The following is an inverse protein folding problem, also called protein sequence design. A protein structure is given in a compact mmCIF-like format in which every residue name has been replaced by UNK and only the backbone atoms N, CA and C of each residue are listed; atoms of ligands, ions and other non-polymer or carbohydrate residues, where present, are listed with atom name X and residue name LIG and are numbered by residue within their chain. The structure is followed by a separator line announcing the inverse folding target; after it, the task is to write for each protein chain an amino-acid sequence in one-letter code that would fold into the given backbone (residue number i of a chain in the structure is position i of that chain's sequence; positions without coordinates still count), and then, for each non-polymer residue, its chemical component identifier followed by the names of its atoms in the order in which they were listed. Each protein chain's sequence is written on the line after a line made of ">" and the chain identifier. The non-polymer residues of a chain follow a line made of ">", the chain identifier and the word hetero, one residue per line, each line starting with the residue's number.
data_IF_820236629537
#
_entry.id   IF_820236629537
#
_cell.length_a   1.000
_cell.length_b   1.000
_cell.length_c   1.000
_cell.angle_alpha   90.00
_cell.angle_beta   90.00
_cell.angle_gamma   90.00
#
_symmetry.space_group_name_H-M   'P 1'
#
loop_
_entity.id
_entity.type
_entity.pdbx_description
1 polymer ?
#
# COMPACT_ATOMS: atom_id res chain seq x y z
N UNK A 1 -6.28 -0.26 -15.33
CA UNK A 1 -6.46 -1.65 -13.92
C UNK A 1 -7.40 -3.25 -14.46
N UNK A 2 -8.38 -2.93 -15.31
CA UNK A 2 -9.00 -4.02 -15.13
C UNK A 2 -10.16 -4.98 -14.73
N UNK A 3 -10.59 -4.03 -13.78
CA UNK A 3 -11.66 -4.59 -12.69
C UNK A 3 -13.10 -5.39 -13.56
N UNK A 4 -13.19 -6.69 -13.11
CA UNK A 4 -14.74 -6.75 -14.06
C UNK A 4 -15.56 -6.06 -13.05
N UNK A 5 -16.38 -4.92 -13.61
CA UNK A 5 -17.58 -4.25 -13.18
C UNK A 5 -18.80 -4.02 -13.64
N UNK A 6 -18.82 -4.90 -14.18
CA UNK A 6 -20.03 -5.34 -14.93
C UNK A 6 -21.10 -6.13 -14.25
N UNK A 7 -22.00 -5.86 -14.86
CA UNK A 7 -23.51 -6.69 -13.71
C UNK A 7 -23.18 -8.16 -13.86
N UNK A 8 -22.75 -8.61 -12.28
CA UNK A 8 -22.38 -9.71 -12.04
C UNK A 8 -21.05 -10.08 -12.24
N UNK A 9 -20.11 -9.14 -11.90
CA UNK A 9 -18.99 -9.07 -11.74
C UNK A 9 -17.92 -9.21 -10.14
N UNK A 10 -17.10 -9.42 -10.58
CA UNK A 10 -16.35 -9.79 -9.19
C UNK A 10 -16.27 -8.27 -7.88
N UNK A 11 -15.70 -7.44 -8.90
CA UNK A 11 -15.84 -5.93 -8.53
C UNK A 11 -16.77 -5.63 -8.76
N UNK A 12 -17.28 -3.81 -8.04
CA UNK A 12 -18.20 -2.83 -7.84
C UNK A 12 -17.51 -1.70 -7.57
N UNK A 13 -17.84 -0.70 -8.51
CA UNK A 13 -17.76 0.58 -7.95
C UNK A 13 -19.04 1.25 -7.14
N UNK A 14 -18.94 1.30 -5.83
CA UNK A 14 -19.86 1.62 -4.77
C UNK A 14 -20.00 2.93 -4.97
N UNK A 15 -21.40 3.76 -4.94
CA UNK A 15 -21.38 5.13 -4.76
C UNK A 15 -21.92 5.53 -3.38
N UNK A 16 -21.52 4.83 -2.51
CA UNK A 16 -21.69 5.20 -1.01
C UNK A 16 -21.43 6.57 -0.47
N UNK A 17 -20.01 6.75 -1.32
CA UNK A 17 -19.81 8.15 -0.56
C UNK A 17 -19.57 9.13 -1.78
N UNK A 18 -20.94 8.93 -2.12
CA UNK A 18 -20.77 9.91 -3.67
C UNK A 18 -21.07 11.83 -2.94
N UNK A 19 -21.67 11.34 -2.02
CA UNK A 19 -21.99 12.59 -1.30
C UNK A 19 -21.31 13.23 0.51
N UNK A 20 -20.18 12.06 0.41
CA UNK A 20 -18.90 12.08 1.35
C UNK A 20 -19.72 11.85 2.58
N UNK A 21 -20.93 11.19 2.57
CA UNK A 21 -21.81 11.33 4.16
C UNK A 21 -20.59 9.73 4.74
N UNK A 22 -20.33 8.46 4.26
CA UNK A 22 -20.02 7.92 4.64
C UNK A 22 -18.27 8.11 5.06
N UNK A 23 -17.55 8.77 3.93
CA UNK A 23 -16.15 9.03 4.73
C UNK A 23 -16.01 10.16 4.38
N UNK A 24 -16.08 11.56 4.90
CA UNK A 24 -15.34 12.93 4.27
C UNK A 24 -13.92 12.88 3.64
N UNK A 25 -13.30 12.34 4.11
CA UNK A 25 -11.75 12.49 3.50
C UNK A 25 -11.75 11.49 2.36
N UNK A 26 -12.35 10.48 1.80
CA UNK A 26 -11.96 9.54 0.62
C UNK A 26 -12.94 9.80 -0.87
N UNK A 27 -12.30 9.50 -1.70
CA UNK A 27 -13.29 9.93 -2.85
C UNK A 27 -14.59 9.63 -2.97
N UNK A 28 -15.34 9.98 -3.70
CA UNK A 28 -16.90 9.53 -4.45
C UNK A 28 -17.02 8.59 -4.37
N UNK A 29 -16.58 7.71 -5.17
CA UNK A 29 -16.45 6.06 -5.49
C UNK A 29 -15.21 4.96 -4.94
N UNK A 30 -15.50 4.10 -4.32
CA UNK A 30 -14.97 3.04 -3.76
C UNK A 30 -14.63 1.85 -4.38
N UNK A 31 -13.59 0.94 -4.97
CA UNK A 31 -13.75 -0.49 -5.33
C UNK A 31 -13.94 -1.44 -4.14
N UNK A 32 -14.59 -1.87 -4.29
CA UNK A 32 -14.86 -3.32 -3.18
C UNK A 32 -15.29 -4.26 -4.00
N UNK A 33 -15.51 -5.58 -3.47
CA UNK A 33 -16.08 -7.17 -4.11
C UNK A 33 -18.24 -6.52 -4.36
N UNK A 34 -18.29 -6.95 -5.04
CA UNK A 34 -19.21 -7.48 -5.81
C UNK A 34 -20.25 -7.91 -4.77
N UNK A 35 -19.80 -8.93 -3.72
CA UNK A 35 -20.36 -9.69 -2.51
C UNK A 35 -20.36 -8.96 -1.31
N UNK A 36 -19.82 -7.60 -1.03
CA UNK A 36 -20.50 -7.07 -0.10
C UNK A 36 -21.48 -6.32 -0.34
N UNK A 37 -22.39 -6.33 0.32
CA UNK A 37 -23.67 -5.10 0.23
C UNK A 37 -23.16 -3.31 1.04
N UNK A 38 -23.47 -2.59 0.41
CA UNK A 38 -23.24 -0.87 1.11
C UNK A 38 -23.71 -1.16 2.57
N UNK A 39 -24.85 -1.66 2.84
CA UNK A 39 -25.17 -1.86 4.71
C UNK A 39 -24.19 -2.21 5.06
N UNK A 40 -23.34 -3.28 4.84
CA UNK A 40 -22.45 -3.82 5.55
C UNK A 40 -21.49 -2.53 5.76
N UNK A 41 -20.98 -2.21 4.50
CA UNK A 41 -20.05 -0.68 4.29
C UNK A 41 -20.00 -0.12 5.56
N UNK A 42 -21.46 0.91 5.71
CA UNK A 42 -21.83 1.38 6.51
C UNK A 42 -21.08 1.47 8.03
N UNK A 43 -21.57 -0.07 8.23
CA UNK A 43 -20.80 -0.84 9.27
C UNK A 43 -19.59 -0.67 9.29
N UNK A 44 -18.78 -1.13 8.63
CA UNK A 44 -17.30 -1.15 8.73
C UNK A 44 -16.74 0.63 8.88
N UNK A 45 -17.60 1.77 8.18
CA UNK A 45 -16.76 2.86 8.18
C UNK A 45 -17.56 3.35 9.90
N UNK A 46 -18.24 2.72 10.61
CA UNK A 46 -17.76 2.97 11.83
C UNK A 46 -16.72 2.42 12.87
N UNK A 47 -16.37 1.21 12.23
CA UNK A 47 -15.46 0.66 12.87
C UNK A 47 -13.51 0.61 12.44
N UNK A 48 -13.70 1.70 11.40
CA UNK A 48 -12.54 2.34 10.48
C UNK A 48 -12.27 3.47 11.15
N UNK A 49 -11.02 3.58 11.83
CA UNK A 49 -10.84 5.45 12.34
C UNK A 49 -10.97 6.31 11.16
N UNK A 50 -11.79 7.12 11.51
CA UNK A 50 -12.11 8.23 10.73
C UNK A 50 -13.08 7.70 9.36
N UNK A 51 -13.64 6.64 9.53
CA UNK A 51 -14.48 5.87 8.59
C UNK A 51 -13.75 5.54 7.23
N UNK A 52 -12.46 5.98 7.06
CA UNK A 52 -11.77 5.15 6.19
C UNK A 52 -11.60 3.58 5.99
N UNK A 53 -12.85 3.08 5.59
CA UNK A 53 -12.96 1.75 4.75
C UNK A 53 -12.01 1.02 4.07
N UNK A 54 -11.65 -0.50 4.27
CA UNK A 54 -10.96 -1.10 3.31
C UNK A 54 -11.51 -0.44 2.04
N UNK A 55 -10.51 -0.30 0.70
CA UNK A 55 -11.02 -0.44 -0.19
C UNK A 55 -9.84 -0.48 -1.59
N UNK A 56 -9.90 -0.95 -3.08
CA UNK A 56 -9.15 -1.49 -3.34
C UNK A 56 -8.95 -0.16 -4.54
N UNK A 57 -6.92 0.09 -4.36
CA UNK A 57 -6.74 1.19 -5.27
C UNK A 57 -5.99 1.08 -6.50
N UNK A 58 -5.17 -0.76 -6.50
CA UNK A 58 -4.73 -1.31 -7.81
C UNK A 58 -4.90 -2.41 -7.77
N UNK A 59 -4.66 -2.97 -8.81
CA UNK A 59 -4.74 -5.08 -9.35
C UNK A 59 -3.72 -5.09 -10.55
N UNK A 60 -3.08 -5.69 -10.22
CA UNK A 60 -2.56 -6.71 -10.63
C UNK A 60 -2.85 -7.44 -12.37
N UNK A 61 -2.75 -6.73 -13.45
CA UNK A 61 -3.32 -7.04 -14.57
C UNK A 61 -2.90 -8.70 -15.16
N UNK A 62 -1.91 -9.29 -14.63
CA UNK A 62 -1.53 -10.82 -15.26
C UNK A 62 -2.70 -11.92 -13.84
N UNK A 63 -2.22 -11.72 -12.64
CA UNK A 63 -2.51 -11.91 -11.30
C UNK A 63 -3.52 -12.29 -10.91
N UNK A 64 -4.33 -10.64 -10.90
CA UNK A 64 -5.86 -10.40 -10.33
C UNK A 64 -5.67 -10.06 -8.68
N UNK A 65 -4.42 -10.23 -8.06
CA UNK A 65 -4.14 -9.77 -7.11
C UNK A 65 -4.53 -8.39 -7.03
N UNK A 66 -4.59 -7.84 -5.33
CA UNK A 66 -4.98 -6.25 -5.15
C UNK A 66 -4.23 -5.32 -4.20
N UNK A 67 -4.07 -4.34 -4.22
CA UNK A 67 -3.60 -3.52 -3.27
C UNK A 67 -4.94 -2.96 -2.46
N UNK A 68 -5.42 -3.19 -1.82
CA UNK A 68 -6.39 -1.78 -0.66
C UNK A 68 -5.93 -1.25 0.17
N UNK A 69 -6.35 -0.11 0.99
CA UNK A 69 -5.98 0.81 2.20
C UNK A 69 -6.75 1.58 2.71
N UNK A 70 -6.37 1.75 3.95
CA UNK A 70 -7.79 1.92 4.74
C UNK A 70 -6.97 2.66 5.74
N UNK A 71 -7.81 3.33 7.13
CA UNK A 71 -7.10 3.36 8.41
C UNK A 71 -7.27 2.37 9.29
N UNK A 72 -6.52 2.67 10.46
CA UNK A 72 -6.39 1.15 11.68
C UNK A 72 -8.30 1.00 12.12
N UNK A 73 -8.60 -0.35 12.19
CA UNK A 73 -9.37 -0.53 13.10
C UNK A 73 -9.69 0.09 14.40
N UNK A 74 -11.25 0.27 15.11
CA UNK A 74 -11.15 0.59 16.45
C UNK A 74 -11.22 -0.30 16.83
N UNK A 75 -10.36 -0.97 17.61
CA UNK A 75 -10.96 -2.43 18.23
C UNK A 75 -11.01 -1.96 20.08
N UNK A 76 -10.20 -0.76 20.24
CA UNK A 76 -10.19 -0.21 21.56
C UNK A 76 -9.38 -1.18 22.51
N UNK A 77 -9.52 -0.23 23.50
CA UNK A 77 -9.10 -1.53 24.90
C UNK A 77 -10.01 -2.57 25.17
N UNK A 78 -11.17 -2.70 25.17
CA UNK A 78 -12.26 -3.55 25.12
C UNK A 78 -12.31 -4.99 23.93
N UNK A 79 -11.43 -4.66 23.07
CA UNK A 79 -11.05 -5.41 22.10
C UNK A 79 -12.60 -5.46 21.35
N UNK A 80 -13.38 -4.70 20.80
CA UNK A 80 -14.21 -4.42 19.67
C UNK A 80 -13.83 -5.43 18.57
N UNK A 81 -14.95 -5.69 17.86
CA UNK A 81 -14.78 -6.68 16.83
C UNK A 81 -16.10 -5.78 15.73
N UNK A 82 -15.87 -6.37 14.73
CA UNK A 82 -16.76 -5.96 13.29
C UNK A 82 -16.72 -7.23 12.51
N UNK A 83 -17.35 -8.30 12.40
CA UNK A 83 -17.69 -9.35 11.77
C UNK A 83 -17.80 -8.70 10.35
N UNK A 84 -18.36 -7.56 9.93
CA UNK A 84 -18.56 -6.83 8.59
C UNK A 84 -17.57 -6.19 8.30
N UNK A 85 -16.74 -5.71 8.91
CA UNK A 85 -14.89 -5.99 8.40
C UNK A 85 -14.27 -7.48 8.41
N UNK A 86 -14.31 -8.12 9.36
CA UNK A 86 -13.30 -9.28 9.13
C UNK A 86 -14.20 -9.86 7.92
N UNK A 87 -15.09 -10.02 7.44
CA UNK A 87 -16.06 -10.27 6.05
C UNK A 87 -15.37 -9.68 4.95
N UNK A 88 -15.69 -8.10 4.98
CA UNK A 88 -14.79 -7.57 3.95
C UNK A 88 -13.75 -7.86 3.46
N UNK A 89 -12.94 -7.58 4.22
CA UNK A 89 -11.39 -7.63 4.41
C UNK A 89 -11.45 -9.09 3.85
N UNK A 90 -12.28 -10.52 4.31
CA UNK A 90 -11.80 -11.89 3.66
C UNK A 90 -12.83 -11.79 2.17
N UNK A 91 -13.76 -10.93 1.69
CA UNK A 91 -14.27 -10.68 0.39
C UNK A 91 -13.55 -10.35 -0.73
N UNK A 92 -12.30 -9.12 -0.26
CA UNK A 92 -11.35 -8.97 -0.98
C UNK A 92 -10.28 -9.73 -1.32
N UNK A 93 -9.54 -10.54 -0.15
CA UNK A 93 -9.10 -12.01 -0.76
C UNK A 93 -9.82 -12.74 -1.29
N UNK A 94 -10.84 -13.27 -1.51
CA UNK A 94 -11.51 -13.87 -2.32
C UNK A 94 -12.10 -13.68 -3.53
N UNK A 95 -12.37 -12.49 -3.90
CA UNK A 95 -12.49 -11.78 -5.22
C UNK A 95 -11.15 -12.04 -5.73
N UNK A 96 -9.85 -11.34 -5.64
CA UNK A 96 -8.61 -12.42 -6.19
C UNK A 96 -8.52 -13.72 -6.83
N UNK A 97 -9.37 -14.60 -5.89
CA UNK A 97 -9.41 -16.20 -6.23
C UNK A 97 -10.21 -16.10 -6.98
N UNK A 98 -11.46 -15.54 -7.27
CA UNK A 98 -12.55 -15.57 -8.41
C UNK A 98 -12.57 -14.88 -9.49
N UNK A 99 -11.68 -14.21 -9.79
CA UNK A 99 -11.06 -13.21 -10.96
C UNK A 99 -9.70 -13.04 -10.74
N UNK A 100 -8.94 -14.13 -10.93
CA UNK A 100 -7.28 -14.15 -11.07
C UNK A 100 -6.67 -13.75 -12.15
N UNK A 101 -7.43 -12.73 -13.03
CA UNK A 101 -6.74 -11.95 -14.36
C UNK A 101 -6.71 -12.76 -15.63
N UNK A 102 -6.15 -12.59 -16.72
CA UNK A 102 -6.18 -13.60 -17.73
C UNK A 102 -5.26 -14.34 -18.06
N UNK A 103 -4.08 -14.34 -17.48
CA UNK A 103 -2.88 -15.29 -16.98
C UNK A 103 -3.40 -16.26 -15.70
N UNK A 104 -3.69 -17.74 -16.60
CA UNK A 104 -3.90 -19.21 -15.74
C UNK A 104 -5.39 -19.37 -16.13
N UNK A 105 -6.16 -18.96 -16.73
CA UNK A 105 -7.23 -20.63 -17.29
C UNK A 105 -6.67 -21.44 -17.97
N UNK A 106 -4.82 -21.83 -17.56
CA UNK A 106 -4.99 -23.22 -18.40
C UNK A 106 -3.48 -23.40 -17.90
N UNK A 107 -2.63 -24.29 -17.29
CA UNK A 107 -1.49 -25.08 -17.26
C UNK A 107 0.04 -24.81 -16.73
N UNK A 108 -0.27 -23.81 -16.05
CA UNK A 108 1.28 -23.58 -15.60
C UNK A 108 1.47 -22.77 -14.09
N UNK A 109 0.41 -23.88 -13.02
CA UNK A 109 0.77 -24.17 -11.70
C UNK A 109 1.34 -25.01 -11.27
N UNK A 110 2.74 -25.21 -10.89
CA UNK A 110 3.37 -25.94 -9.67
C UNK A 110 4.60 -26.15 -10.23
N UNK A 111 5.68 -25.47 -10.18
CA UNK A 111 6.82 -25.98 -9.42
C UNK A 111 7.24 -25.49 -8.08
N UNK A 112 7.26 -26.80 -7.07
CA UNK A 112 7.08 -26.79 -6.19
C UNK A 112 8.79 -25.64 -5.50
N UNK A 113 8.28 -24.93 -4.49
CA UNK A 113 9.37 -23.98 -4.24
C UNK A 113 10.23 -24.60 -3.04
N UNK A 114 10.41 -26.08 -3.56
CA UNK A 114 11.63 -27.01 -2.59
C UNK A 114 12.37 -27.53 -3.66
N UNK A 115 13.21 -27.29 -4.28
CA UNK A 115 14.87 -27.68 -4.60
C UNK A 115 15.80 -26.75 -4.60
N UNK A 116 16.24 -25.97 -3.58
CA UNK A 116 17.17 -25.95 -3.10
C UNK A 116 18.43 -26.43 -2.88
N UNK A 117 18.33 -27.43 -3.66
CA UNK A 117 19.91 -28.29 -3.67
C UNK A 117 20.92 -28.11 -5.20
N UNK A 118 22.22 -27.95 -4.68
CA UNK A 118 23.24 -28.20 -5.38
C UNK A 118 23.37 -29.01 -6.00
N UNK A 119 23.33 -29.34 -7.92
CA UNK A 119 24.78 -29.99 -8.57
C UNK A 119 24.34 -30.58 -9.98
N UNK A 120 25.13 -29.83 -10.44
CA UNK A 120 25.28 -30.64 -12.21
C UNK A 120 24.50 -30.79 -13.25
N UNK A 121 24.62 -29.57 -14.02
CA UNK A 121 24.26 -30.00 -15.39
C UNK A 121 24.65 -31.17 -16.42
N UNK A 122 23.75 -32.38 -16.23
CA UNK A 122 23.97 -33.29 -17.03
C UNK A 122 22.70 -34.27 -16.64
N UNK A 123 21.99 -34.12 -17.77
CA UNK A 123 20.48 -35.30 -18.21
C UNK A 123 19.54 -34.48 -18.79
N UNK A 124 19.46 -34.77 -20.45
CA UNK A 124 18.67 -34.29 -21.39
C UNK A 124 18.37 -35.69 -22.49
N UNK A 125 18.26 -36.42 -21.65
CA UNK A 125 17.43 -37.37 -22.86
C UNK A 125 16.39 -38.64 -21.18
N UNK A 126 15.22 -38.62 -22.12
CA UNK A 126 14.27 -39.16 -21.91
C UNK A 126 12.69 -38.95 -21.89
N UNK A 127 12.74 -38.59 -22.80
CA UNK A 127 11.06 -38.40 -22.88
C UNK A 127 10.06 -38.01 -24.23
N UNK A 128 10.44 -39.26 -25.18
CA UNK A 128 9.75 -39.21 -26.02
C UNK A 128 9.16 -40.61 -26.03
N UNK A 129 7.94 -40.67 -25.75
CA UNK A 129 7.09 -41.80 -25.72
C UNK A 129 5.36 -41.19 -25.71
N UNK A 130 4.52 -41.27 -27.01
CA UNK A 130 3.06 -40.42 -26.50
C UNK A 130 2.30 -41.94 -25.44
N UNK A 131 1.51 -41.20 -24.67
CA UNK A 131 0.12 -41.80 -24.57
C UNK A 131 -1.46 -40.99 -24.53
N UNK A 132 -1.54 -40.99 -25.36
CA UNK A 132 -2.88 -40.32 -25.25
C UNK A 132 -4.12 -40.79 -24.21
N UNK A 133 -4.24 -40.11 -22.78
CA UNK A 133 -4.74 -40.34 -21.69
C UNK A 133 -5.32 -39.18 -21.64
N UNK A 134 -7.13 -39.07 -21.67
CA UNK A 134 -7.33 -37.79 -21.22
C UNK A 134 -7.96 -38.19 -19.77
N UNK A 135 -6.97 -37.96 -19.20
CA UNK A 135 -7.05 -36.88 -17.79
C UNK A 135 -8.60 -36.18 -17.51
N UNK A 136 -9.05 -36.04 -16.74
CA UNK A 136 -10.03 -35.23 -16.40
C UNK A 136 -8.81 -34.91 -15.37
N UNK A 137 -8.22 -33.80 -15.64
CA UNK A 137 -7.60 -33.28 -14.11
C UNK A 137 -8.40 -31.93 -13.72
N UNK A 138 -9.56 -31.94 -12.53
CA UNK A 138 -10.03 -31.21 -11.46
C UNK A 138 -8.91 -30.67 -10.98
N UNK A 139 -9.16 -29.09 -11.69
CA UNK A 139 -8.11 -28.30 -10.64
C UNK A 139 -8.56 -28.48 -9.50
N UNK A 140 -7.11 -28.85 -8.83
CA UNK A 140 -6.69 -28.30 -7.22
C UNK A 140 -6.88 -27.20 -7.47
N UNK A 141 -7.97 -26.67 -6.43
CA UNK A 141 -8.00 -25.25 -5.90
C UNK A 141 -6.49 -24.93 -5.50
N UNK A 142 -5.90 -23.60 -6.25
CA UNK A 142 -4.42 -23.06 -5.44
C UNK A 142 -4.35 -23.00 -4.55
N UNK A 143 -4.00 -23.41 -3.22
CA UNK A 143 -4.07 -22.78 -2.03
C UNK A 143 -4.35 -21.20 -1.89
N UNK A 144 -4.99 -21.29 -1.22
CA UNK A 144 -5.75 -19.55 -0.82
C UNK A 144 -4.68 -19.00 -0.31
N UNK A 145 -4.29 -18.37 -0.89
CA UNK A 145 -2.96 -17.15 -0.06
C UNK A 145 -3.79 -16.22 1.16
N UNK A 146 -3.22 -16.13 1.94
CA UNK A 146 -3.78 -15.60 3.26
C UNK A 146 -3.25 -14.08 2.32
N UNK A 147 -4.01 -13.28 3.08
CA UNK A 147 -4.01 -11.50 2.83
C UNK A 147 -2.80 -11.26 3.44
N UNK A 148 -1.90 -10.29 2.87
CA UNK A 148 -1.16 -9.53 3.76
C UNK A 148 -1.30 -8.24 4.17
N UNK A 149 -1.65 -8.01 5.80
CA UNK A 149 -2.33 -6.37 6.32
C UNK A 149 -0.79 -6.24 6.77
N UNK A 150 -0.04 -4.94 6.05
CA UNK A 150 0.61 -4.36 6.30
C UNK A 150 0.38 -2.71 7.25
N UNK A 151 0.75 -2.96 8.27
CA UNK A 151 0.78 -1.92 9.29
C UNK A 151 1.97 -1.19 9.35
N UNK A 152 1.77 0.12 8.67
CA UNK A 152 3.00 0.84 8.77
C UNK A 152 4.29 1.07 9.95
N UNK A 153 2.62 0.87 11.20
CA UNK A 153 3.80 1.39 12.57
C UNK A 153 4.01 0.23 13.20
N UNK A 154 4.80 0.70 14.11
CA UNK A 154 5.60 -0.65 14.90
C UNK A 154 4.18 -1.13 15.80
N UNK A 155 4.89 -2.28 16.27
CA UNK A 155 3.86 -2.60 16.91
C UNK A 155 3.68 -2.19 18.36
N UNK A 156 4.53 -1.82 18.90
CA UNK A 156 4.28 -0.71 20.02
C UNK A 156 3.40 0.27 20.02
N UNK A 157 3.21 1.21 18.88
CA UNK A 157 2.46 2.18 18.27
C UNK A 157 1.13 2.13 18.10
N UNK A 158 0.93 0.65 17.10
CA UNK A 158 -0.87 0.41 17.45
C UNK A 158 -1.04 -0.71 18.44
N UNK A 159 -0.16 -0.70 19.36
CA UNK A 159 -0.92 -0.83 20.58
C UNK A 159 -1.43 -0.04 21.50
N UNK A 160 -0.15 1.26 21.43
CA UNK A 160 -0.38 2.20 22.05
C UNK A 160 -1.83 2.90 21.32
N UNK A 161 -2.19 2.98 20.02
CA UNK A 161 -3.55 3.48 19.63
C UNK A 161 -4.58 2.78 20.06
N UNK A 162 -4.62 0.82 19.95
CA UNK A 162 -5.57 0.43 20.91
C UNK A 162 -6.10 1.05 22.09
N UNK A 163 -5.52 1.83 23.33
CA UNK A 163 -5.65 2.28 24.34
C UNK A 163 -6.14 4.02 23.80
N UNK A 164 -6.25 4.35 22.67
CA UNK A 164 -7.03 5.39 22.41
C UNK A 164 -8.17 5.06 21.37
N UNK A 165 -8.83 3.83 21.23
CA UNK A 165 -9.47 3.35 21.00
C UNK A 165 -9.45 2.39 19.05
N UNK A 166 -8.26 3.06 18.75
CA UNK A 166 -7.73 2.25 17.66
C UNK A 166 -7.48 0.91 17.83
N UNK A 167 -6.43 0.36 16.90
CA UNK A 167 -5.57 -0.79 16.94
C UNK A 167 -5.49 -1.44 15.92
N UNK A 168 -5.41 -2.93 15.84
CA UNK A 168 -4.64 -3.70 14.88
C UNK A 168 -5.70 -4.60 14.51
N UNK A 169 -5.73 -5.59 13.37
CA UNK A 169 -6.44 -6.38 13.19
C UNK A 169 -5.87 -7.76 14.58
N UNK A 170 -6.36 -8.51 14.14
CA UNK A 170 -5.97 -10.23 15.75
C UNK A 170 -5.96 -10.91 14.38
N UNK A 171 -5.04 -11.85 14.44
CA UNK A 171 -4.84 -13.07 13.95
C UNK A 171 -6.42 -14.18 13.85
N UNK A 172 -6.77 -14.18 15.13
CA UNK A 172 -7.51 -15.19 15.60
C UNK A 172 -8.98 -14.48 14.72
N UNK A 173 -9.23 -13.67 14.48
CA UNK A 173 -10.61 -12.86 14.18
C UNK A 173 -10.86 -12.76 12.88
N UNK A 174 -9.00 -12.23 12.36
CA UNK A 174 -8.69 -12.68 10.92
C UNK A 174 -8.21 -13.88 10.62
N UNK A 175 -8.21 -14.60 10.04
CA UNK A 175 -7.57 -16.31 10.22
C UNK A 175 -7.07 -16.10 8.88
N UNK A 176 -7.52 -16.06 7.58
CA UNK A 176 -7.01 -15.63 6.67
C UNK A 176 -6.21 -14.83 5.94
N UNK A 177 -5.68 -13.76 7.36
CA UNK A 177 -4.20 -12.88 7.17
C UNK A 177 -3.61 -12.97 8.30
N UNK A 178 -2.25 -12.29 7.30
CA UNK A 178 -1.02 -12.44 8.17
C UNK A 178 -0.78 -10.59 8.59
N UNK A 179 -0.48 -10.00 9.72
CA UNK A 179 -0.19 -8.70 9.66
C UNK A 179 1.25 -8.77 10.14
N UNK A 180 1.83 -7.73 9.15
CA UNK A 180 3.30 -7.08 9.42
C UNK A 180 3.75 -5.42 9.78
N UNK A 181 4.06 -5.37 11.00
CA UNK A 181 4.16 -3.98 11.71
C UNK A 181 5.95 -3.78 10.96
N UNK A 182 5.81 -2.82 10.11
CA UNK A 182 6.81 -1.96 9.46
C UNK A 182 7.74 -1.26 10.06
N UNK A 183 7.02 -0.36 11.66
CA UNK A 183 7.57 0.37 12.29
C UNK A 183 8.19 1.72 12.02
N UNK A 184 7.52 2.14 10.91
CA UNK A 184 7.63 3.94 10.02
C UNK A 184 7.58 4.64 11.49
N UNK A 185 8.48 5.97 10.97
CA UNK A 185 8.48 6.74 11.82
C UNK A 185 7.36 7.82 11.75
N UNK A 186 6.08 8.30 12.76
CA UNK A 186 5.08 9.04 12.93
C UNK A 186 5.74 10.83 12.38
N UNK A 187 4.46 11.47 12.19
CA UNK A 187 4.81 12.65 11.14
C UNK A 187 5.78 13.83 12.57
N UNK A 188 6.12 13.29 13.55
CA UNK A 188 6.41 14.21 14.90
C UNK A 188 7.59 13.91 14.83
N UNK A 189 8.33 12.72 14.43
CA UNK A 189 9.71 11.98 14.11
C UNK A 189 10.07 12.47 12.61
N UNK A 190 9.90 12.50 11.98
CA UNK A 190 9.41 12.99 10.06
C UNK A 190 9.92 14.33 10.31
N UNK A 191 8.99 15.46 11.23
CA UNK A 191 9.46 16.57 11.16
C UNK A 191 10.71 16.68 11.52
N UNK A 192 11.06 16.25 12.88
CA UNK A 192 12.34 16.55 13.67
C UNK A 192 13.90 16.05 12.68
N UNK A 193 13.50 14.88 12.48
CA UNK A 193 14.44 14.31 11.05
C UNK A 193 14.59 15.16 9.68
N UNK A 194 13.75 15.80 9.19
CA UNK A 194 13.81 16.69 8.07
C UNK A 194 14.55 17.72 8.61
N UNK A 195 14.04 18.64 9.84
CA UNK A 195 14.83 19.51 10.47
C UNK A 195 15.96 19.44 10.67
N UNK A 196 16.44 18.43 11.35
CA UNK A 196 18.24 18.07 11.36
C UNK A 196 19.23 18.04 10.04
N UNK A 197 18.47 17.23 8.94
CA UNK A 197 19.15 17.66 7.64
C UNK A 197 18.89 18.24 6.87
N UNK A 198 17.73 19.27 6.78
CA UNK A 198 18.06 20.79 6.59
C UNK A 198 18.88 21.88 7.45
N UNK A 199 19.12 21.87 8.48
CA UNK A 199 19.98 22.52 9.90
C UNK A 199 21.32 21.77 9.09
N UNK A 200 21.51 20.56 8.77
CA UNK A 200 22.90 20.45 8.62
C UNK A 200 23.46 20.98 7.00
N UNK A 201 22.46 20.57 5.81
CA UNK A 201 22.67 21.45 4.79
C UNK A 201 22.95 22.80 4.86
N UNK A 202 21.96 23.93 5.84
CA UNK A 202 22.45 25.09 5.98
C UNK A 202 23.72 25.36 6.50
N UNK A 203 24.46 24.65 6.78
CA UNK A 203 25.58 24.62 8.18
C UNK A 203 26.76 24.57 6.97
N UNK A 204 28.31 25.49 7.29
CA UNK A 204 29.36 25.49 6.85
C UNK A 204 30.38 23.81 7.52
N UNK A 205 29.69 22.96 6.96
CA UNK A 205 29.77 21.89 7.92
C UNK A 205 31.29 21.18 7.54
N UNK A 206 32.26 21.08 8.45
CA UNK A 206 33.22 20.29 8.74
C UNK A 206 33.46 19.00 7.82
N UNK A 207 33.98 18.47 6.80
CA UNK A 207 33.30 17.50 6.05
C UNK A 207 34.11 16.29 7.10
N UNK A 208 34.76 16.07 8.05
CA UNK A 208 35.11 15.56 8.53
C UNK A 208 33.27 14.81 9.34
N UNK A 209 32.74 15.19 10.04
CA UNK A 209 31.46 15.02 11.01
C UNK A 209 30.44 15.19 10.38
N UNK A 210 30.03 15.68 8.82
CA UNK A 210 29.21 15.57 7.86
C UNK A 210 28.45 14.31 7.72
N UNK A 211 28.83 13.00 7.60
CA UNK A 211 28.22 11.90 7.44
C UNK A 211 28.26 11.42 8.94
N UNK A 212 28.58 11.63 9.91
CA UNK A 212 27.97 11.44 11.41
C UNK A 212 26.72 11.96 11.96
N UNK A 213 26.68 13.34 10.78
CA UNK A 213 25.60 14.20 11.48
C UNK A 213 24.40 13.73 10.34
N UNK A 214 24.70 13.78 9.17
CA UNK A 214 23.37 12.77 8.52
C UNK A 214 23.01 12.01 9.30
N UNK A 215 23.84 10.76 9.36
CA UNK A 215 23.67 9.69 10.06
C UNK A 215 22.47 10.35 11.21
N UNK A 216 22.71 10.80 12.31
CA UNK A 216 22.28 11.23 13.20
C UNK A 216 20.86 11.79 13.12
N UNK A 217 20.79 12.57 11.77
CA UNK A 217 19.14 13.34 11.21
C UNK A 217 18.57 11.98 11.13
N UNK A 218 18.88 10.85 10.77
CA UNK A 218 18.29 9.33 10.49
C UNK A 218 16.95 9.92 9.34
N UNK A 219 17.72 10.65 8.57
CA UNK A 219 16.49 11.11 7.31
C UNK A 219 16.64 9.93 6.30
N UNK A 220 17.79 9.26 5.54
CA UNK A 220 18.25 7.92 5.15
C UNK A 220 17.73 7.25 5.55
N UNK A 221 17.72 6.66 6.86
CA UNK A 221 17.15 5.65 7.13
C UNK A 221 15.54 5.63 7.66
N UNK A 222 15.20 6.94 7.47
CA UNK A 222 13.73 6.72 7.16
C UNK A 222 12.91 6.55 6.00
N UNK A 223 13.89 6.97 4.58
CA UNK A 223 13.95 6.48 3.52
C UNK A 223 13.77 5.02 2.93
N UNK A 224 14.83 4.74 4.01
CA UNK A 224 15.22 3.02 3.33
C UNK A 224 13.98 2.21 3.90
N UNK A 225 13.94 2.73 5.39
CA UNK A 225 12.46 2.22 5.68
C UNK A 225 11.15 2.14 5.14
N UNK A 226 10.78 2.95 4.25
CA UNK A 226 9.81 3.60 3.33
C UNK A 226 9.63 2.73 2.08
N UNK A 227 10.81 2.36 1.57
CA UNK A 227 11.55 1.66 0.66
C UNK A 227 11.10 0.54 0.75
N UNK A 228 11.49 -0.48 1.82
CA UNK A 228 11.27 -1.37 2.33
C UNK A 228 9.94 -2.07 2.30
N UNK A 229 9.30 -0.82 2.96
CA UNK A 229 7.89 -1.16 3.45
C UNK A 229 7.22 -1.35 2.23
N UNK A 230 7.40 -0.53 0.59
CA UNK A 230 6.27 -0.48 -0.61
C UNK A 230 7.21 -1.50 -1.38
N UNK A 231 8.71 -1.48 -1.38
CA UNK A 231 9.23 -3.02 -1.92
C UNK A 231 8.40 -4.93 -1.50
N UNK A 232 7.73 -4.71 -0.18
CA UNK A 232 7.17 -5.79 0.41
C UNK A 232 5.90 -5.77 -0.51
N UNK A 233 5.26 -4.72 -0.15
CA UNK A 233 3.66 -4.65 -1.15
C UNK A 233 4.01 -5.03 -2.92
N UNK A 234 4.86 -4.91 -3.19
CA UNK A 234 5.08 -4.70 -4.61
C UNK A 234 5.57 -6.67 -4.71
N UNK A 235 6.26 -6.95 -3.90
CA UNK A 235 6.73 -8.26 -4.04
C UNK A 235 5.26 -9.32 -4.03
N UNK A 236 4.92 -8.86 -2.41
CA UNK A 236 3.59 -9.68 -2.44
C UNK A 236 2.27 -9.99 -3.54
N UNK A 237 2.25 -8.80 -4.02
CA UNK A 237 1.26 -8.59 -5.27
C UNK A 237 1.99 -9.50 -6.20
N UNK A 238 3.06 -9.15 -7.15
CA UNK A 238 3.77 -9.84 -8.07
C UNK A 238 4.48 -11.12 -7.89
N UNK A 239 4.86 -11.16 -6.81
CA UNK A 239 6.10 -13.00 -6.68
C UNK A 239 5.17 -13.12 -5.93
N UNK A 240 4.71 -13.20 -4.65
CA UNK A 240 4.02 -14.16 -3.74
C UNK A 240 2.23 -13.96 -4.45
N UNK A 241 1.86 -13.40 -5.39
CA UNK A 241 0.27 -13.17 -5.91
C UNK A 241 -0.82 -13.46 -4.62
N UNK A 242 -0.53 -12.39 -3.82
CA UNK A 242 -0.80 -12.15 -2.52
C UNK A 242 -1.47 -10.98 -2.25
N UNK A 243 -3.29 -10.85 -2.12
CA UNK A 243 -3.63 -9.62 -1.85
C UNK A 243 -2.99 -9.08 -0.88
N UNK A 244 -3.53 -7.45 -0.43
CA UNK A 244 -2.56 -6.78 0.57
C UNK A 244 -3.62 -5.50 0.92
N UNK A 245 -3.45 -5.60 2.40
CA UNK A 245 -4.15 -4.50 2.61
C UNK A 245 -3.11 -3.45 3.43
N UNK A 246 -2.89 -2.46 3.06
CA UNK A 246 -2.04 -1.32 3.50
C UNK A 246 -2.84 -0.29 4.77
N UNK A 247 -2.67 -0.55 5.83
CA UNK A 247 -2.82 0.92 6.71
C UNK A 247 -1.81 0.95 7.62
N UNK A 248 -2.33 2.61 8.26
CA UNK A 248 -1.45 2.87 9.56
C UNK A 248 -2.25 3.58 10.47
N UNK A 249 -1.79 4.85 11.14
CA UNK A 249 -3.06 5.07 12.12
C UNK A 249 -3.94 5.97 11.35
N UNK A 250 -4.14 6.32 10.91
CA UNK A 250 -5.47 7.43 9.74
C UNK A 250 -5.64 6.95 8.20
N UNK A 251 -4.40 6.42 7.74
CA UNK A 251 -4.87 6.18 6.68
C UNK A 251 -4.67 7.17 5.43
N UNK A 252 -3.74 8.22 6.14
CA UNK A 252 -3.48 9.41 5.27
C UNK A 252 -2.10 9.69 4.93
N UNK A 253 -1.26 9.72 5.80
CA UNK A 253 0.09 9.69 5.67
C UNK A 253 1.02 8.55 5.37
N UNK A 254 1.33 7.32 6.11
CA UNK A 254 2.16 6.68 5.63
C UNK A 254 1.61 5.75 4.28
N UNK A 255 0.06 5.64 4.62
CA UNK A 255 -0.30 4.73 3.64
C UNK A 255 -0.14 5.00 1.87
N UNK A 256 -0.54 5.98 1.40
CA UNK A 256 0.10 6.78 0.91
C UNK A 256 1.36 6.83 0.42
N UNK A 257 2.08 6.65 1.28
CA UNK A 257 3.96 7.08 0.98
C UNK A 257 3.77 5.24 0.18
N UNK A 258 3.37 4.02 1.05
CA UNK A 258 3.25 2.95 0.79
C UNK A 258 2.95 2.51 -0.68
N UNK A 259 1.81 3.01 -0.51
CA UNK A 259 0.88 2.20 -1.75
C UNK A 259 1.16 2.94 -3.24
N UNK A 260 1.73 4.27 -3.37
CA UNK A 260 2.30 5.02 -4.22
C UNK A 260 3.51 4.51 -5.00
N UNK A 261 4.20 4.47 -3.61
CA UNK A 261 5.68 3.95 -4.26
C UNK A 261 5.21 2.60 -5.10
N UNK A 262 4.52 1.60 -4.21
CA UNK A 262 4.55 -0.06 -4.53
C UNK A 262 3.78 0.27 -5.97
N UNK A 263 2.77 0.82 -6.35
CA UNK A 263 2.42 1.25 -7.90
C UNK A 263 3.04 1.99 -8.58
N UNK A 264 4.34 2.91 -8.17
CA UNK A 264 5.38 2.81 -9.14
C UNK A 264 6.56 1.70 -9.67
N UNK A 265 6.61 0.99 -9.06
CA UNK A 265 7.54 0.28 -8.81
C UNK A 265 6.61 -0.86 -9.77
N UNK A 266 5.73 -1.47 -9.55
CA UNK A 266 4.57 -2.19 -10.46
C UNK A 266 4.32 -1.67 -11.64
N UNK A 267 3.75 -0.76 -12.18
CA UNK A 267 2.87 0.03 -12.76
C UNK A 267 3.69 1.13 -13.91
N UNK A 268 4.50 0.55 -14.94
CA UNK A 268 5.15 1.79 -15.76
C UNK A 268 4.08 2.96 -16.25
N UNK A 269 3.02 2.73 -15.94
CA UNK A 269 1.89 3.79 -16.23
C UNK A 269 2.23 5.00 -15.65
N UNK A 270 2.57 4.70 -14.12
CA UNK A 270 2.69 5.83 -13.57
C UNK A 270 4.08 6.30 -13.59
N UNK A 271 4.91 6.11 -13.96
CA UNK A 271 6.07 6.54 -14.22
C UNK A 271 6.61 6.92 -15.73
N UNK A 272 5.40 7.61 -16.03
CA UNK A 272 4.91 8.46 -17.34
C UNK A 272 4.63 10.01 -16.25
N UNK A 273 4.51 10.92 -17.25
CA UNK A 273 4.77 12.09 -16.56
C UNK A 273 2.79 12.14 -16.31
N UNK A 274 2.19 11.49 -17.57
CA UNK A 274 0.60 12.03 -16.83
C UNK A 274 0.09 10.75 -16.13
N UNK A 275 0.46 9.55 -15.88
CA UNK A 275 0.36 8.76 -14.84
C UNK A 275 0.78 8.94 -13.50
N UNK A 276 2.26 9.70 -13.48
CA UNK A 276 2.63 10.50 -12.11
C UNK A 276 1.76 11.51 -11.54
N UNK A 277 1.05 12.31 -12.43
CA UNK A 277 -0.05 13.58 -11.63
C UNK A 277 -1.36 12.30 -11.57
N UNK A 278 -1.95 11.37 -12.34
CA UNK A 278 -2.61 10.18 -11.89
C UNK A 278 -2.43 9.97 -10.37
N UNK A 279 -1.69 9.08 -10.07
CA UNK A 279 -0.57 9.02 -9.17
C UNK A 279 -1.13 9.75 -7.56
N UNK A 280 -0.25 10.86 -8.09
CA UNK A 280 -0.54 12.23 -7.20
C UNK A 280 -2.01 12.50 -6.98
N UNK A 281 -2.34 12.67 -7.78
CA UNK A 281 -4.29 13.01 -7.78
C UNK A 281 -5.22 11.89 -6.85
N UNK A 282 -5.11 10.65 -7.48
CA UNK A 282 -5.69 9.52 -7.17
C UNK A 282 -4.81 9.00 -4.96
N UNK A 283 -4.11 8.69 -4.82
CA UNK A 283 -3.13 8.10 -3.93
C UNK A 283 -3.17 9.58 -2.73
N UNK A 284 -3.05 10.43 -3.20
CA UNK A 284 -2.67 11.83 -2.55
C UNK A 284 -4.06 12.55 -2.12
N UNK A 285 -4.30 13.08 -3.17
CA UNK A 285 -5.49 14.07 -3.31
C UNK A 285 -6.73 13.53 -2.92
N UNK A 286 -7.18 12.48 -3.59
CA UNK A 286 -8.61 11.79 -3.83
C UNK A 286 -8.58 11.13 -1.78
N UNK A 287 -7.98 10.34 -1.87
CA UNK A 287 -7.45 9.82 -0.44
C UNK A 287 -7.01 10.46 0.67
N UNK A 288 -7.20 12.36 0.51
CA UNK A 288 -7.33 12.94 1.77
C UNK A 288 -5.82 12.82 1.98
N UNK A 289 -4.95 13.28 1.61
CA UNK A 289 -3.82 13.36 2.52
C UNK A 289 -4.10 14.84 3.15
N UNK A 290 -3.77 15.36 4.29
CA UNK A 290 -4.04 16.37 4.54
C UNK A 290 -2.72 17.91 4.01
N UNK A 291 -2.73 18.12 2.99
CA UNK A 291 -1.84 18.83 1.93
C UNK A 291 -1.81 20.36 2.75
N UNK A 292 -2.93 20.67 2.96
CA UNK A 292 -3.29 22.36 3.67
C UNK A 292 -1.99 22.29 5.68
N UNK A 293 -2.45 21.27 6.23
CA UNK A 293 -2.03 21.13 7.46
C UNK A 293 -0.33 20.77 7.92
N UNK A 294 -0.10 19.15 6.64
CA UNK A 294 1.02 19.19 6.70
C UNK A 294 2.38 20.32 6.05
N UNK A 295 2.07 21.18 4.96
CA UNK A 295 1.89 22.16 4.24
C UNK A 295 2.23 23.15 5.18
N UNK A 296 1.40 23.45 6.44
CA UNK A 296 0.81 24.63 6.42
C UNK A 296 0.06 25.96 6.21
N UNK A 297 -0.25 24.78 5.31
CA UNK A 297 -1.13 26.20 3.97
C UNK A 297 -2.51 26.67 4.01
N UNK A 298 -2.94 25.79 5.22
CA UNK A 298 -4.56 26.02 5.38
C UNK A 298 -4.75 27.24 6.93
N UNK A 299 -5.70 28.25 6.11
CA UNK A 299 -5.99 29.48 6.84
C UNK A 299 -6.73 28.85 8.12
N UNK A 300 -6.85 27.52 8.48
CA UNK A 300 -7.51 27.47 9.64
C UNK A 300 -6.20 26.29 10.67
N UNK A 301 -4.78 26.03 10.13
CA UNK A 301 -4.03 25.16 10.70
C UNK A 301 -3.32 26.47 11.77
N UNK A 302 -3.94 26.35 12.65
CA UNK A 302 -3.06 26.97 13.94
C UNK A 302 -2.72 25.92 14.92
N UNK A 303 -2.73 24.35 14.33
CA UNK A 303 -1.63 23.51 15.09
C UNK A 303 -0.14 23.49 14.35
N UNK A 304 0.85 24.04 14.75
CA UNK A 304 2.17 23.86 14.47
C UNK A 304 2.62 22.44 14.40
N UNK A 305 2.00 21.74 15.38
CA UNK A 305 2.22 20.03 15.72
C UNK A 305 1.89 19.19 14.54
N UNK A 306 1.29 19.59 13.65
CA UNK A 306 0.77 18.90 12.41
C UNK A 306 1.40 18.87 11.23
N UNK A 307 1.77 19.88 11.30
CA UNK A 307 3.04 20.27 9.67
C UNK A 307 4.61 19.13 9.62
N UNK A 308 4.53 18.51 8.97
CA UNK A 308 5.52 17.61 8.67
C UNK A 308 5.62 17.48 6.85
N UNK A 309 6.75 16.88 6.34
CA UNK A 309 7.06 17.04 4.95
C UNK A 309 7.11 15.44 4.77
N UNK A 310 5.59 14.75 4.55
CA UNK A 310 5.45 13.41 4.64
C UNK A 310 5.24 13.31 2.50
N UNK A 311 4.70 14.10 2.01
CA UNK A 311 4.83 14.27 0.67
C UNK A 311 6.39 14.71 0.29
N UNK A 312 7.01 15.80 0.74
CA UNK A 312 8.43 15.65 0.56
C UNK A 312 9.05 14.54 0.77
N UNK A 313 8.95 13.91 1.79
CA UNK A 313 9.47 12.39 2.22
C UNK A 313 9.12 11.31 0.57
N UNK A 314 8.39 10.86 0.59
CA UNK A 314 7.92 10.22 -0.63
C UNK A 314 8.50 10.43 -1.76
N UNK A 315 8.69 12.10 -2.83
CA UNK A 315 9.34 12.99 -3.61
C UNK A 315 10.57 12.43 -3.57
N UNK A 316 11.57 12.24 -2.50
CA UNK A 316 12.71 11.60 -2.05
C UNK A 316 13.36 10.12 -2.53
N UNK A 317 11.99 9.95 -2.04
CA UNK A 317 12.29 8.08 -1.94
C UNK A 317 11.53 7.65 -3.86
N UNK A 318 11.24 8.65 -4.33
CA UNK A 318 10.64 8.53 -5.73
C UNK A 318 11.75 9.38 -6.56
N UNK A 319 12.72 10.04 -6.09
CA UNK A 319 14.33 10.54 -6.87
C UNK A 319 15.12 9.11 -6.06
N UNK A 320 15.05 8.06 -5.18
CA UNK A 320 15.78 7.03 -5.41
C UNK A 320 15.69 6.07 -6.23
N UNK A 321 14.51 6.19 -6.49
CA UNK A 321 14.16 4.94 -7.37
C UNK A 321 14.76 5.81 -9.03
N UNK A 322 14.31 7.15 -9.19
CA UNK A 322 14.76 7.47 -10.28
C UNK A 322 16.15 7.26 -10.51
N UNK A 323 17.21 7.53 -9.46
CA UNK A 323 18.62 7.15 -9.24
C UNK A 323 19.45 6.25 -9.90
N UNK A 324 18.08 4.90 -9.10
CA UNK A 324 18.82 3.70 -9.50
C UNK A 324 18.09 3.22 -10.76
N UNK A 325 17.18 3.73 -11.95
CA UNK A 325 16.29 3.16 -12.30
C UNK A 325 16.40 4.17 -13.67
N UNK A 326 17.48 5.11 -14.36
CA UNK A 326 17.58 6.19 -15.17
C UNK A 326 16.78 6.30 -16.11
N UNK A 327 16.27 5.01 -17.06
CA UNK A 327 15.61 4.60 -17.87
C UNK A 327 14.18 4.53 -17.83
N UNK A 328 14.01 4.51 -16.77
CA UNK A 328 12.51 3.67 -16.30
C UNK A 328 11.26 4.80 -16.03
N UNK A 329 11.76 6.05 -16.30
CA UNK A 329 10.91 7.18 -15.89
C UNK A 329 11.11 8.32 -16.93
N UNK A 330 9.63 8.87 -17.20
CA UNK A 330 9.54 9.49 -18.64
C UNK A 330 9.85 11.05 -17.80
N UNK A 331 9.75 11.19 -16.55
CA UNK A 331 10.14 12.92 -15.80
C UNK A 331 11.54 12.67 -15.01
N UNK A 332 12.94 13.46 -15.04
CA UNK A 332 13.64 14.16 -14.35
C UNK A 332 13.40 14.37 -12.79
N UNK A 333 14.70 14.55 -12.45
CA UNK A 333 14.50 15.04 -11.00
C UNK A 333 14.15 16.98 -10.98
N UNK A 334 14.06 17.76 -11.90
CA UNK A 334 13.63 18.62 -11.91
C UNK A 334 12.18 18.92 -12.36
N UNK A 335 11.46 18.13 -12.59
CA UNK A 335 10.17 17.52 -12.42
C UNK A 335 9.92 16.97 -11.17
N UNK A 336 9.90 16.02 -10.41
CA UNK A 336 9.87 16.06 -8.98
C UNK A 336 10.32 17.47 -7.94
N UNK A 337 11.62 18.10 -7.91
CA UNK A 337 11.94 19.83 -7.70
C UNK A 337 10.17 20.22 -7.85
N UNK A 338 10.32 20.70 -9.04
CA UNK A 338 9.02 21.37 -9.17
C UNK A 338 7.51 20.67 -8.59
N UNK A 339 7.15 19.92 -8.58
CA UNK A 339 6.07 19.30 -8.12
C UNK A 339 6.25 19.75 -6.12
N UNK A 340 7.15 19.63 -5.76
CA UNK A 340 7.50 19.55 -4.57
C UNK A 340 7.41 21.07 -3.95
N UNK A 341 8.25 22.05 -4.88
CA UNK A 341 8.01 23.61 -4.77
C UNK A 341 6.71 23.91 -5.14
N UNK A 342 5.57 23.49 -5.98
CA UNK A 342 4.28 23.58 -6.11
C UNK A 342 3.37 23.33 -5.05
N UNK A 343 3.64 22.20 -3.98
CA UNK A 343 3.54 21.73 -3.04
C UNK A 343 3.42 22.58 -1.68
N UNK A 344 4.12 23.67 -1.68
CA UNK A 344 4.86 24.68 -0.74
C UNK A 344 4.46 25.88 -1.14
N UNK A 345 4.16 26.25 -2.39
CA UNK A 345 4.37 27.85 -2.87
C UNK A 345 3.44 28.51 -2.60
N UNK A 346 2.29 28.39 -2.07
CA UNK A 346 0.55 28.69 -1.79
C UNK A 346 0.21 28.51 0.12
#
# INVERSE_FOLDING_TARGET
>A
MGFDTDLGGTWKITNINENFKVCSSYPRYLIVPTSVPDQDLETVASFRYSRRIPTVVWRHHLYGTVIARSAQPEVGWLGWRSTQDESLIQAIADACSIDPGPAIGNGLESLPDDQRLDSDASDLSLLNGGLTASMHFEPRPAPQRKMLILDARSYAAAVANRAKGGGCECAEYYPNCEVQFMGLANIHSIRKSFHAMRALCASTADPSSWMSNLESSKWLHHLSGLLKASLMVANAVDLERRPVLVHCSDGWDRTPQIVALAELMLDPYYRTIDGFQVLVEKEWLEFGHKFGDRCGNSATADDLGERCPVFLQWLDCVHQLLVQFPCSFKFNQQHLVGTGHACLSC
#
